data_IF_812681735024
#
_entry.id   IF_812681735024
#
_cell.length_a   1.000
_cell.length_b   1.000
_cell.length_c   1.000
_cell.angle_alpha   90.00
_cell.angle_beta   90.00
_cell.angle_gamma   90.00
#
_symmetry.space_group_name_H-M   'P 1'
#
loop_
_entity.id
_entity.type
_entity.pdbx_description
1 polymer ?
#
# COMPACT_ATOMS: atom_id res chain seq x y z
N UNK A 1 -2.68 -27.28 4.06
CA UNK A 1 -2.55 -26.20 5.24
C UNK A 1 -3.45 -25.43 5.22
N UNK A 2 -4.23 -25.28 4.27
CA UNK A 2 -5.80 -24.22 4.08
C UNK A 2 -6.97 -25.31 4.86
N UNK A 3 -7.11 -26.46 4.80
CA UNK A 3 -8.00 -27.59 5.60
C UNK A 3 -7.68 -27.00 6.88
N UNK A 4 -6.44 -27.10 8.02
CA UNK A 4 -6.39 -27.27 9.43
C UNK A 4 -6.50 -25.42 9.74
N UNK A 5 -6.28 -24.92 9.15
CA UNK A 5 -6.65 -23.51 9.58
C UNK A 5 -8.18 -22.61 9.29
N UNK A 6 -8.77 -23.11 8.03
CA UNK A 6 -10.21 -23.64 8.18
C UNK A 6 -10.85 -24.05 9.47
N UNK A 7 -10.39 -25.16 9.84
CA UNK A 7 -10.68 -26.06 10.94
C UNK A 7 -10.52 -25.32 12.67
N UNK A 8 -9.47 -24.27 12.37
CA UNK A 8 -9.17 -23.53 13.89
C UNK A 8 -9.77 -22.44 13.53
N UNK A 9 -10.33 -21.95 12.73
CA UNK A 9 -11.42 -20.68 12.66
C UNK A 9 -12.20 -21.07 13.34
N UNK A 10 -13.11 -22.78 12.90
CA UNK A 10 -14.60 -23.20 12.61
C UNK A 10 -14.56 -23.65 14.14
N UNK A 11 -13.24 -24.66 14.66
CA UNK A 11 -13.03 -24.46 16.19
C UNK A 11 -13.03 -23.54 17.40
N UNK A 12 -12.93 -22.26 16.66
CA UNK A 12 -12.68 -21.13 17.67
C UNK A 12 -13.78 -20.47 17.70
N UNK A 13 -15.20 -20.55 16.81
CA UNK A 13 -16.14 -19.81 17.16
C UNK A 13 -15.80 -18.13 15.61
N UNK A 14 -14.61 -18.40 15.13
CA UNK A 14 -14.39 -17.32 14.87
C UNK A 14 -14.65 -16.93 13.19
N UNK A 15 -15.54 -15.66 13.13
CA UNK A 15 -15.68 -15.39 10.92
C UNK A 15 -14.31 -16.34 10.30
N UNK A 16 -14.61 -16.28 9.34
CA UNK A 16 -13.64 -16.15 8.55
C UNK A 16 -12.84 -14.79 8.01
N UNK A 17 -11.24 -14.88 7.40
CA UNK A 17 -11.19 -13.40 7.17
C UNK A 17 -11.75 -13.44 5.26
N UNK A 18 -12.27 -11.54 5.61
CA UNK A 18 -12.49 -11.77 4.10
C UNK A 18 -11.33 -10.90 2.87
N UNK A 19 -10.23 -10.93 3.79
CA UNK A 19 -8.86 -10.40 2.75
C UNK A 19 -8.02 -11.47 2.94
N UNK A 20 -7.11 -11.73 2.17
CA UNK A 20 -6.14 -12.67 2.28
C UNK A 20 -4.95 -11.60 1.24
N UNK A 21 -3.96 -11.34 1.33
CA UNK A 21 -2.66 -11.22 1.01
C UNK A 21 -1.64 -12.63 0.62
N UNK A 22 -1.15 -12.92 -0.80
CA UNK A 22 -0.93 -13.87 -0.95
C UNK A 22 0.53 -13.00 -1.66
N UNK A 23 1.67 -13.93 -1.76
CA UNK A 23 2.68 -13.71 -2.78
C UNK A 23 2.41 -13.98 -3.87
N UNK A 24 1.66 -15.60 -3.84
CA UNK A 24 1.57 -16.40 -5.49
C UNK A 24 0.15 -16.67 -5.83
N UNK A 25 0.00 -17.19 -6.88
CA UNK A 25 -1.53 -17.82 -7.42
C UNK A 25 -2.70 -16.97 -7.09
N UNK A 26 -2.39 -15.51 -7.02
CA UNK A 26 -3.75 -14.49 -6.96
C UNK A 26 -4.29 -14.29 -8.11
N UNK A 27 -4.05 -14.69 -9.18
CA UNK A 27 -4.73 -14.14 -10.41
C UNK A 27 -6.06 -15.01 -10.74
N UNK A 28 -7.34 -14.47 -10.87
CA UNK A 28 -8.39 -15.13 -10.96
C UNK A 28 -8.57 -15.09 -12.51
N UNK A 29 -7.78 -15.73 -13.34
CA UNK A 29 -7.95 -16.02 -14.72
C UNK A 29 -8.85 -17.36 -15.20
N UNK A 30 -9.51 -17.84 -14.08
CA UNK A 30 -10.83 -18.74 -14.51
C UNK A 30 -11.47 -19.54 -13.60
N UNK A 31 -12.40 -18.00 -13.19
CA UNK A 31 -13.23 -18.52 -12.11
C UNK A 31 -13.03 -18.39 -10.24
N UNK A 32 -11.55 -17.66 -10.22
CA UNK A 32 -11.08 -17.56 -8.54
C UNK A 32 -9.97 -17.70 -8.73
N UNK A 33 -8.97 -17.18 -7.74
CA UNK A 33 -7.79 -17.68 -7.82
C UNK A 33 -7.78 -19.08 -6.98
N UNK A 34 -6.18 -19.85 -7.72
CA UNK A 34 -5.92 -20.59 -7.48
C UNK A 34 -5.69 -21.25 -5.49
N UNK A 35 -5.27 -19.99 -5.12
CA UNK A 35 -5.77 -19.91 -3.61
C UNK A 35 -6.77 -19.70 -2.96
N UNK A 36 -7.62 -19.11 -3.52
CA UNK A 36 -9.18 -19.14 -3.04
C UNK A 36 -9.36 -20.53 -3.22
N UNK A 37 -9.17 -21.31 -4.51
CA UNK A 37 -9.99 -22.44 -4.06
C UNK A 37 -9.62 -23.20 -3.27
N UNK A 38 -8.32 -22.89 -2.57
CA UNK A 38 -7.65 -24.00 -1.61
C UNK A 38 -8.48 -23.76 -0.11
N UNK A 39 -9.43 -22.77 -0.04
CA UNK A 39 -10.43 -22.21 0.99
C UNK A 39 -11.76 -22.69 0.49
N UNK A 40 -11.96 -23.46 1.00
CA UNK A 40 -13.59 -24.10 0.15
C UNK A 40 -14.57 -23.53 1.13
N UNK A 41 -14.06 -23.23 2.69
CA UNK A 41 -15.23 -23.14 3.13
C UNK A 41 -15.62 -21.60 3.63
N UNK A 42 -14.68 -20.72 2.68
CA UNK A 42 -14.31 -19.18 2.61
C UNK A 42 -15.10 -18.68 1.82
N UNK A 43 -16.64 -18.90 1.23
CA UNK A 43 -17.26 -18.35 0.07
C UNK A 43 -17.04 -16.93 -0.40
N UNK A 44 -16.48 -15.98 0.60
CA UNK A 44 -16.57 -14.14 0.79
C UNK A 44 -14.91 -14.19 1.33
N UNK A 45 -14.18 -15.10 0.83
CA UNK A 45 -12.35 -14.73 0.95
C UNK A 45 -12.42 -14.35 -0.45
N UNK A 46 -11.74 -12.90 -0.22
CA UNK A 46 -11.09 -12.08 -1.58
C UNK A 46 -9.73 -12.27 -1.24
N UNK A 47 -8.73 -12.70 -2.31
CA UNK A 47 -7.35 -12.49 -2.41
C UNK A 47 -6.69 -11.75 -3.54
N UNK A 48 -5.48 -11.01 -2.91
CA UNK A 48 -4.85 -10.34 -3.42
C UNK A 48 -3.84 -10.21 -3.11
N UNK A 49 -2.59 -10.02 -4.06
CA UNK A 49 -1.35 -9.98 -4.21
C UNK A 49 -0.95 -9.00 -3.18
N UNK A 50 -0.04 -9.82 -2.53
CA UNK A 50 0.88 -8.56 -1.54
C UNK A 50 1.60 -7.77 -2.32
N UNK A 51 1.65 -6.36 -1.84
CA UNK A 51 1.88 -4.95 -2.86
C UNK A 51 3.49 -5.31 -2.33
N UNK A 52 4.06 -5.42 -1.32
CA UNK A 52 5.48 -5.67 -0.67
C UNK A 52 6.11 -6.94 -1.93
N UNK A 53 5.68 -7.98 -1.75
CA UNK A 53 6.34 -8.91 -2.48
C UNK A 53 6.12 -8.37 -4.04
N UNK A 54 5.19 -7.94 -4.85
CA UNK A 54 5.06 -7.16 -6.26
C UNK A 54 6.54 -6.40 -5.96
N UNK A 55 6.52 -5.42 -5.11
CA UNK A 55 7.55 -4.22 -5.18
C UNK A 55 9.10 -4.98 -4.92
N UNK A 56 9.02 -5.89 -4.31
CA UNK A 56 10.35 -6.59 -4.30
C UNK A 56 10.66 -7.53 -5.42
N UNK A 57 9.62 -8.25 -6.03
CA UNK A 57 10.04 -8.48 -7.47
C UNK A 57 10.48 -7.71 -8.53
N UNK A 58 9.71 -6.01 -8.65
CA UNK A 58 10.60 -5.10 -9.18
C UNK A 58 11.97 -4.96 -8.85
N UNK A 59 12.31 -4.79 -7.31
CA UNK A 59 13.34 -4.66 -6.91
C UNK A 59 14.29 -5.93 -7.35
N UNK A 60 14.15 -7.32 -7.83
CA UNK A 60 14.94 -7.98 -8.48
C UNK A 60 15.38 -7.99 -9.83
N UNK A 61 15.07 -6.62 -10.41
CA UNK A 61 15.69 -6.27 -11.64
C UNK A 61 16.97 -4.87 -11.91
N UNK A 62 16.70 -4.25 -10.37
CA UNK A 62 18.06 -3.40 -9.91
C UNK A 62 19.36 -4.40 -10.23
N UNK A 63 20.54 -3.81 -10.66
CA UNK A 63 21.75 -4.14 -10.15
C UNK A 63 21.97 -5.24 -8.82
N UNK A 64 22.21 -3.98 -8.06
CA UNK A 64 22.33 -4.31 -6.04
C UNK A 64 21.69 -3.62 -5.79
N UNK A 65 21.22 -3.98 -4.77
CA UNK A 65 20.51 -2.90 -3.29
C UNK A 65 21.39 -2.10 -2.46
N UNK A 66 22.66 -2.21 -2.82
CA UNK A 66 23.46 -1.19 -2.38
C UNK A 66 23.68 -0.20 -2.97
N UNK A 67 22.58 0.09 -4.39
CA UNK A 67 22.67 1.01 -5.72
C UNK A 67 22.32 2.22 -4.98
N UNK A 68 23.23 3.47 -5.33
CA UNK A 68 23.03 4.63 -4.34
C UNK A 68 21.48 5.00 -4.99
N UNK A 69 20.91 4.79 -6.14
CA UNK A 69 19.30 5.28 -6.80
C UNK A 69 18.38 3.99 -6.39
N UNK A 70 18.71 2.51 -5.03
CA UNK A 70 17.76 2.20 -5.16
C UNK A 70 16.54 2.44 -3.88
N UNK A 71 16.98 3.43 -3.29
CA UNK A 71 16.02 4.02 -2.28
C UNK A 71 15.05 4.90 -2.96
N UNK A 72 15.53 5.71 -3.75
CA UNK A 72 15.09 6.87 -4.62
C UNK A 72 14.14 5.86 -5.56
N UNK A 73 14.75 4.61 -6.35
CA UNK A 73 13.67 3.68 -6.96
C UNK A 73 12.28 3.39 -6.15
N UNK A 74 12.74 2.20 -4.98
CA UNK A 74 11.28 2.07 -4.04
C UNK A 74 10.73 2.62 -3.71
N UNK A 75 10.89 4.27 -3.36
CA UNK A 75 10.05 5.45 -2.82
C UNK A 75 9.25 5.59 -4.48
N UNK A 76 9.80 6.14 -5.05
CA UNK A 76 8.70 6.35 -6.95
C UNK A 76 8.12 5.15 -6.99
N UNK A 77 8.40 4.02 -7.03
CA UNK A 77 7.84 2.40 -6.77
C UNK A 77 6.34 2.79 -6.24
N UNK A 78 6.65 2.97 -4.96
CA UNK A 78 5.62 3.39 -4.06
C UNK A 78 4.82 4.26 -4.38
N UNK A 79 5.09 4.95 -5.14
CA UNK A 79 4.10 6.33 -5.27
C UNK A 79 3.40 5.98 -6.63
N UNK A 80 4.31 4.92 -7.36
CA UNK A 80 3.85 4.65 -8.74
C UNK A 80 2.44 3.79 -8.12
N UNK A 81 1.78 3.14 -7.02
CA UNK A 81 0.62 1.96 -6.71
C UNK A 81 0.52 2.84 -5.92
N UNK A 82 0.37 3.70 -4.83
CA UNK A 82 -0.68 4.35 -3.99
C UNK A 82 -0.74 5.64 -4.17
N UNK A 83 -1.87 6.08 -3.38
CA UNK A 83 -2.26 7.37 -3.97
C UNK A 83 -3.30 8.17 -2.37
N UNK A 84 -2.97 9.21 -1.55
CA UNK A 84 -3.68 9.51 -0.65
C UNK A 84 -5.03 9.60 -0.85
N UNK A 85 -6.05 9.25 0.29
CA UNK A 85 -7.99 9.02 -0.38
C UNK A 85 -8.17 10.62 -0.46
N UNK A 86 -8.45 10.75 -1.47
CA UNK A 86 -9.00 12.21 -1.75
C UNK A 86 -10.34 12.87 -0.72
N UNK A 87 -10.92 11.90 -0.11
CA UNK A 87 -11.73 12.07 1.27
C UNK A 87 -11.25 12.23 2.27
N UNK A 88 -10.33 11.84 2.87
CA UNK A 88 -9.07 12.13 3.75
C UNK A 88 -8.14 13.41 3.54
N UNK A 89 -8.14 13.35 2.49
CA UNK A 89 -7.34 14.98 1.89
C UNK A 89 -7.71 16.00 2.17
N UNK A 90 -9.08 15.91 1.64
CA UNK A 90 -9.98 17.19 1.44
C UNK A 90 -10.44 17.56 3.18
N UNK A 91 -10.55 16.62 4.60
CA UNK A 91 -10.84 16.49 5.28
C UNK A 91 -9.91 17.57 6.27
N UNK A 92 -8.39 17.05 5.87
CA UNK A 92 -7.23 17.31 6.67
C UNK A 92 -6.97 18.94 6.03
N UNK A 93 -7.34 19.59 5.35
CA UNK A 93 -7.17 20.74 4.22
C UNK A 93 -8.08 21.71 4.75
N UNK A 94 -9.44 21.01 4.97
CA UNK A 94 -10.72 22.08 5.43
C UNK A 94 -10.40 22.36 7.16
N UNK A 95 -9.95 21.10 7.80
CA UNK A 95 -9.40 20.83 9.13
C UNK A 95 -8.20 22.03 9.57
N UNK A 96 -7.08 22.15 8.34
CA UNK A 96 -6.18 22.52 8.73
C UNK A 96 -6.20 24.34 8.36
N UNK A 97 -7.39 24.43 7.47
CA UNK A 97 -7.21 26.14 6.65
C UNK A 97 -8.44 26.86 8.47
N UNK A 98 -8.96 26.04 8.77
CA UNK A 98 -9.93 26.60 10.12
C UNK A 98 -9.11 26.71 10.99
N UNK A 99 -7.95 25.62 11.32
CA UNK A 99 -7.15 26.41 12.35
C UNK A 99 -6.07 27.18 12.19
N UNK A 100 -6.01 27.81 10.73
CA UNK A 100 -4.92 28.64 10.50
C UNK A 100 -5.80 30.02 10.74
N UNK A 101 -6.69 30.03 10.44
CA UNK A 101 -7.65 31.77 10.36
C UNK A 101 -8.10 31.49 12.24
N UNK A 102 -8.66 30.41 12.63
CA UNK A 102 -8.35 30.24 14.65
C UNK A 102 -7.54 30.76 15.31
N UNK A 103 -6.62 30.25 14.82
CA UNK A 103 -5.16 30.72 15.78
C UNK A 103 -4.09 31.68 15.22
N UNK A 104 -4.54 31.97 13.75
CA UNK A 104 -2.98 32.62 13.51
C UNK A 104 -4.11 34.26 12.38
N UNK A 105 -4.95 33.84 12.41
CA UNK A 105 -6.13 35.22 11.78
C UNK A 105 -5.70 35.23 10.30
N UNK A 106 -4.87 34.12 9.70
CA UNK A 106 -4.92 34.21 8.26
C UNK A 106 -6.04 33.29 8.01
N UNK A 107 -6.81 34.76 6.97
CA UNK A 107 -8.34 34.41 6.30
C UNK A 107 -7.91 34.33 4.93
N UNK A 108 -8.84 33.82 4.33
CA UNK A 108 -8.45 33.52 2.92
C UNK A 108 -7.62 33.26 2.46
N UNK A 109 -6.63 32.08 2.66
CA UNK A 109 -5.46 31.00 1.98
C UNK A 109 -6.12 30.32 1.03
N UNK A 110 -6.17 30.66 -0.19
CA UNK A 110 -6.10 29.00 -1.10
C UNK A 110 -5.59 27.73 -0.56
N UNK A 111 -6.43 26.76 -1.42
CA UNK A 111 -6.34 25.23 -1.13
C UNK A 111 -4.78 25.15 -1.04
N UNK A 112 -4.03 25.68 -2.57
CA UNK A 112 -2.52 25.36 -2.76
C UNK A 112 -1.90 26.29 -1.48
N UNK A 113 -2.31 27.14 -1.02
CA UNK A 113 -1.15 27.57 -0.17
C UNK A 113 -1.06 26.54 1.65
N UNK A 114 -2.73 26.56 1.71
CA UNK A 114 -2.79 25.74 2.98
C UNK A 114 -2.39 24.44 2.44
N UNK A 115 -2.49 23.89 1.25
CA UNK A 115 -1.73 22.46 1.08
C UNK A 115 0.02 22.39 1.17
N UNK A 116 0.20 23.46 1.28
CA UNK A 116 2.06 23.52 1.37
C UNK A 116 2.27 23.66 3.07
N UNK A 117 1.40 24.17 3.93
CA UNK A 117 1.57 23.92 5.11
C UNK A 117 1.74 22.78 5.85
N UNK A 118 0.68 21.92 5.14
CA UNK A 118 0.46 20.02 5.75
C UNK A 118 1.77 19.49 5.29
N UNK A 119 2.28 18.60 6.47
CA UNK A 119 3.47 18.04 6.32
C UNK A 119 3.30 16.93 6.16
N UNK A 120 4.18 15.76 5.52
CA UNK A 120 4.61 14.41 5.49
C UNK A 120 3.46 13.63 6.71
N UNK A 121 4.10 14.00 7.66
CA UNK A 121 4.01 12.80 8.81
C UNK A 121 2.59 13.33 8.89
N UNK A 122 1.91 14.98 8.87
CA UNK A 122 0.46 14.91 9.06
C UNK A 122 -0.48 14.49 8.11
N UNK A 123 -0.37 14.34 6.96
CA UNK A 123 -0.96 13.41 5.79
C UNK A 123 -1.10 12.40 6.41
N UNK A 124 0.24 11.90 6.54
CA UNK A 124 0.32 10.23 7.10
C UNK A 124 -0.72 9.93 8.33
N UNK A 125 -0.46 10.82 9.20
CA UNK A 125 -1.40 10.73 10.80
C UNK A 125 -2.40 10.11 9.85
N UNK A 126 -3.41 11.29 9.41
CA UNK A 126 -5.07 11.40 8.80
C UNK A 126 -5.52 10.95 7.59
N UNK A 127 -4.57 10.79 6.25
CA UNK A 127 -5.16 10.05 5.52
C UNK A 127 -4.87 8.90 5.25
N UNK A 128 -5.78 7.97 4.93
CA UNK A 128 -5.26 6.65 4.33
C UNK A 128 -4.84 6.40 3.22
N UNK A 129 -4.18 5.43 2.75
CA UNK A 129 -3.62 5.52 1.46
C UNK A 129 -4.32 4.40 0.76
N UNK A 130 -4.30 4.26 -0.46
CA UNK A 130 -5.15 3.44 -1.19
C UNK A 130 -4.77 2.89 -2.88
N UNK A 131 -4.61 2.27 -3.32
CA UNK A 131 -4.40 2.08 -4.81
C UNK A 131 -4.77 2.70 -5.73
N UNK A 132 -4.04 3.44 -6.03
CA UNK A 132 -4.54 4.29 -7.56
C UNK A 132 -5.00 3.75 -8.78
N UNK A 133 -5.68 2.47 -8.53
CA UNK A 133 -5.92 1.45 -10.10
C UNK A 133 -4.95 1.34 -10.91
N UNK A 134 -5.53 -0.33 -11.54
CA UNK A 134 -4.24 -0.78 -12.36
C UNK A 134 -3.81 -0.15 -13.62
N UNK A 135 -4.94 0.58 -14.47
CA UNK A 135 -4.13 1.43 -15.43
C UNK A 135 -3.90 2.71 -15.39
N UNK A 136 -3.94 3.30 -14.09
CA UNK A 136 -2.90 4.43 -13.33
C UNK A 136 -1.85 3.97 -12.70
N UNK A 137 -1.81 2.64 -12.27
CA UNK A 137 -0.68 1.64 -11.88
C UNK A 137 -0.05 1.37 -13.00
N UNK A 138 -0.46 1.06 -13.68
CA UNK A 138 0.48 0.00 -15.19
C UNK A 138 1.46 1.54 -15.88
N UNK A 139 0.60 2.86 -16.06
CA UNK A 139 1.43 3.80 -16.92
C UNK A 139 2.28 4.53 -16.16
N UNK A 140 2.04 4.93 -14.58
CA UNK A 140 3.34 5.29 -13.81
C UNK A 140 4.27 4.54 -13.95
N UNK A 141 4.02 2.89 -13.49
CA UNK A 141 5.33 1.94 -13.75
C UNK A 141 6.05 2.13 -14.80
N UNK A 142 5.63 1.85 -15.82
CA UNK A 142 5.99 2.21 -17.40
C UNK A 142 6.77 3.89 -17.36
N UNK A 143 6.53 4.93 -16.83
CA UNK A 143 7.03 5.92 -16.82
C UNK A 143 8.34 6.27 -16.03
N UNK A 144 8.13 4.81 -15.02
CA UNK A 144 9.20 5.02 -14.08
C UNK A 144 10.13 4.36 -14.92
N UNK A 145 10.11 2.73 -15.21
CA UNK A 145 11.45 2.01 -15.25
C UNK A 145 12.05 2.98 -16.90
N UNK A 146 10.83 3.59 -17.73
CA UNK A 146 11.59 4.24 -19.02
C UNK A 146 12.58 5.31 -17.48
N UNK A 147 12.30 6.34 -17.03
CA UNK A 147 13.06 6.84 -16.14
C UNK A 147 14.43 6.50 -15.36
N UNK A 148 14.07 4.94 -15.39
CA UNK A 148 15.52 4.39 -14.74
C UNK A 148 15.90 3.54 -15.55
N UNK A 149 15.53 4.01 -16.63
CA UNK A 149 16.46 2.80 -17.76
C UNK A 149 17.18 3.83 -18.29
N UNK A 150 16.97 5.60 -18.01
CA UNK A 150 17.74 6.56 -18.88
C UNK A 150 18.59 6.72 -17.91
N UNK A 151 19.80 8.32 -18.85
CA UNK A 151 20.74 8.30 -17.75
C UNK A 151 20.47 8.88 -16.40
N UNK A 152 19.25 8.95 -16.15
CA UNK A 152 18.76 9.29 -14.75
C UNK A 152 19.02 8.08 -14.00
N UNK A 153 19.29 7.06 -14.97
CA UNK A 153 19.05 5.36 -13.88
C UNK A 153 20.53 5.62 -13.43
N UNK A 154 21.57 5.95 -13.93
CA UNK A 154 22.50 5.91 -13.70
C UNK A 154 23.73 6.76 -12.90
N UNK A 155 24.24 6.17 -12.06
CA UNK A 155 25.11 7.02 -11.06
C UNK A 155 26.39 7.38 -11.15
N UNK A 156 27.08 7.60 -10.60
CA UNK A 156 28.11 9.05 -10.56
C UNK A 156 29.42 8.12 -10.64
N UNK A 157 29.10 6.95 -10.96
CA UNK A 157 30.31 5.70 -11.32
C UNK A 157 29.76 5.31 -13.12
N UNK A 158 28.88 5.81 -13.23
CA UNK A 158 28.31 5.24 -14.95
C UNK A 158 27.65 3.72 -14.66
N UNK A 159 27.41 3.55 -13.58
CA UNK A 159 26.92 1.92 -13.49
C UNK A 159 25.33 2.47 -13.15
N UNK A 160 24.78 1.11 -14.04
CA UNK A 160 23.22 1.48 -14.58
C UNK A 160 22.45 0.98 -12.93
N UNK A 161 21.24 1.29 -12.32
CA UNK A 161 20.56 0.76 -11.50
C UNK A 161 19.58 -0.74 -11.86
N UNK A 162 19.50 -0.47 -13.22
CA UNK A 162 18.53 -1.79 -13.66
C UNK A 162 19.32 -2.26 -14.59
N UNK A 163 18.95 -3.58 -14.66
CA UNK A 163 19.39 -4.62 -15.30
C UNK A 163 18.55 -4.50 -16.41
N UNK A 164 18.44 -3.97 -17.95
CA UNK A 164 17.65 -3.31 -18.72
C UNK A 164 16.67 -5.04 -19.10
N UNK A 165 17.31 -5.90 -19.40
CA UNK A 165 16.71 -7.43 -20.14
C UNK A 165 15.89 -7.72 -18.76
N UNK A 166 16.30 -7.93 -17.68
CA UNK A 166 15.99 -8.62 -16.32
C UNK A 166 14.84 -7.99 -16.04
N UNK A 167 14.54 -5.91 -15.86
CA UNK A 167 13.29 -5.91 -15.98
C UNK A 167 12.12 -5.57 -16.85
N UNK A 168 13.16 -5.86 -17.80
CA UNK A 168 11.60 -5.64 -18.93
C UNK A 168 11.31 -7.40 -19.01
N UNK A 169 12.01 -8.11 -18.44
CA UNK A 169 11.04 -9.19 -18.05
C UNK A 169 10.58 -9.45 -17.15
N UNK A 170 10.89 -9.14 -15.60
CA UNK A 170 10.11 -8.69 -14.68
C UNK A 170 8.98 -7.84 -15.11
N UNK A 171 8.76 -6.45 -15.77
CA UNK A 171 7.82 -6.07 -16.45
C UNK A 171 6.58 -6.90 -17.24
N UNK A 172 6.90 -7.68 -18.25
CA UNK A 172 5.84 -8.68 -18.72
C UNK A 172 5.61 -9.54 -17.77
N UNK A 173 6.28 -10.11 -16.71
CA UNK A 173 5.50 -11.07 -16.29
C UNK A 173 4.51 -10.45 -14.95
N UNK A 174 5.38 -9.38 -14.33
CA UNK A 174 4.20 -8.13 -13.38
C UNK A 174 3.17 -7.69 -13.56
N UNK A 175 3.26 -7.18 -14.73
CA UNK A 175 2.00 -6.26 -15.44
C UNK A 175 0.47 -6.89 -15.36
N UNK A 176 0.61 -8.33 -15.42
CA UNK A 176 -0.80 -8.86 -15.50
C UNK A 176 -1.63 -9.01 -13.90
N UNK A 177 -0.38 -8.38 -12.59
CA UNK A 177 -0.74 -8.28 -11.41
C UNK A 177 -1.59 -7.13 -10.54
N UNK A 178 -1.22 -6.10 -11.84
CA UNK A 178 -1.41 -4.77 -11.33
C UNK A 178 -2.92 -4.42 -10.96
N UNK A 179 -4.19 -5.89 -11.49
CA UNK A 179 -5.04 -5.94 -11.29
C UNK A 179 -5.27 -6.92 -9.61
N UNK A 180 -4.16 -7.46 -9.24
CA UNK A 180 -4.18 -7.94 -8.26
C UNK A 180 -4.05 -7.89 -6.81
N UNK A 181 -3.93 -6.43 -7.09
CA UNK A 181 -2.49 -5.51 -6.05
C UNK A 181 -3.72 -4.73 -5.31
N UNK A 182 -4.93 -4.05 -6.36
CA UNK A 182 -5.75 -2.98 -6.19
C UNK A 182 -6.64 -3.36 -5.04
N UNK A 183 -7.24 -2.43 -4.12
CA UNK A 183 -7.88 -1.91 -2.34
C UNK A 183 -9.45 -2.61 -3.09
N UNK A 184 -9.65 -3.83 -2.57
CA UNK A 184 -10.73 -4.89 -2.70
C UNK A 184 -12.44 -3.34 -2.34
N UNK A 185 -13.11 -3.55 -3.01
CA UNK A 185 -14.20 -2.73 -2.86
C UNK A 185 -14.70 -3.29 -1.20
N UNK A 186 -15.69 -2.29 -0.24
CA UNK A 186 -16.44 -2.66 0.26
C UNK A 186 -15.50 -3.44 1.86
N UNK A 187 -14.07 -4.09 1.32
CA UNK A 187 -13.50 -3.99 2.66
C UNK A 187 -12.67 -3.11 3.62
N UNK A 188 -12.78 -3.44 4.74
CA UNK A 188 -11.91 -2.10 5.36
C UNK A 188 -10.49 -2.71 5.38
N UNK A 189 -9.78 -1.83 5.17
CA UNK A 189 -8.20 -2.27 5.23
C UNK A 189 -7.55 -1.07 5.83
N UNK A 190 -8.36 -0.47 6.93
CA UNK A 190 -7.31 0.58 7.86
C UNK A 190 -8.36 0.47 9.21
N UNK A 191 -7.80 0.41 10.44
CA UNK A 191 -8.23 0.34 11.71
C UNK A 191 -7.78 1.96 12.34
N UNK A 192 -8.82 2.60 12.54
CA UNK A 192 -8.68 3.70 13.12
C UNK A 192 -8.42 4.09 14.86
N UNK A 193 -7.36 4.33 15.15
CA UNK A 193 -6.70 4.44 16.60
C UNK A 193 -7.42 5.63 17.26
N UNK A 194 -7.45 6.62 16.57
CA UNK A 194 -8.41 7.45 17.50
C UNK A 194 -9.11 8.40 16.08
N UNK A 195 -9.76 9.43 16.97
CA UNK A 195 -10.09 10.78 16.16
C UNK A 195 -9.81 11.96 16.91
N UNK A 196 -9.72 13.24 16.44
CA UNK A 196 -9.78 14.29 16.75
C UNK A 196 -10.61 15.49 16.24
N UNK A 197 -11.49 15.97 17.00
CA UNK A 197 -12.26 16.98 16.49
C UNK A 197 -11.93 18.30 16.68
N UNK A 198 -10.98 19.19 15.53
CA UNK A 198 -10.90 20.32 16.05
C UNK A 198 -12.45 21.24 16.13
N UNK A 199 -11.82 22.39 16.67
CA UNK A 199 -13.03 23.24 17.34
C UNK A 199 -14.30 23.74 16.38
N UNK A 200 -14.42 23.17 15.39
CA UNK A 200 -15.48 23.49 14.41
C UNK A 200 -16.31 22.09 14.06
N UNK A 201 -15.73 21.28 14.54
CA UNK A 201 -16.64 19.54 14.77
C UNK A 201 -15.97 18.81 13.38
N UNK A 202 -15.34 19.06 12.78
CA UNK A 202 -14.38 18.23 11.90
C UNK A 202 -14.27 17.30 12.12
N UNK A 203 -13.97 16.06 11.60
CA UNK A 203 -13.52 15.14 12.69
C UNK A 203 -12.35 14.28 11.76
N UNK A 204 -11.52 14.20 11.88
CA UNK A 204 -9.93 14.28 11.73
C UNK A 204 -9.62 12.73 12.23
N UNK A 205 -9.80 11.45 11.55
CA UNK A 205 -9.18 10.64 12.08
C UNK A 205 -8.09 10.35 12.10
N UNK A 206 -7.26 9.59 13.14
CA UNK A 206 -5.92 9.32 13.56
C UNK A 206 -5.37 8.26 14.00
N UNK A 207 -4.01 7.77 13.52
CA UNK A 207 -3.34 6.53 13.47
C UNK A 207 -4.20 5.60 12.68
N UNK A 208 -3.96 5.59 11.19
CA UNK A 208 -4.64 4.86 10.56
C UNK A 208 -3.59 3.40 10.30
N UNK A 209 -4.26 2.39 10.47
CA UNK A 209 -2.93 1.02 10.27
C UNK A 209 -3.35 0.39 9.27
N UNK A 210 -2.92 -0.09 8.33
CA UNK A 210 -3.62 -0.85 7.72
C UNK A 210 -3.72 -2.26 8.15
N UNK A 211 -5.07 -3.41 8.10
CA UNK A 211 -4.74 -4.54 8.74
C UNK A 211 -4.04 -5.19 8.04
N UNK A 212 -3.22 -5.76 8.65
CA UNK A 212 -2.33 -7.18 8.60
C UNK A 212 -3.50 -8.36 8.81
N UNK A 213 -3.41 -9.42 7.95
CA UNK A 213 -4.04 -10.48 8.25
C UNK A 213 -3.92 -10.86 9.87
N UNK A 214 -4.68 -11.12 10.32
CA UNK A 214 -5.19 -11.83 12.02
C UNK A 214 -4.96 -12.83 12.13
N UNK A 215 -3.48 -13.88 12.41
CA UNK A 215 -3.62 -14.58 12.87
C UNK A 215 -4.83 -14.73 14.41
N UNK A 216 -5.45 -15.64 14.23
CA UNK A 216 -5.84 -16.41 15.89
C UNK A 216 -4.97 -16.22 16.76
N UNK A 217 -5.07 -15.50 17.91
CA UNK A 217 -4.40 -15.06 18.88
C UNK A 217 -3.33 -16.61 19.15
N UNK A 218 -1.56 -16.04 19.88
CA UNK A 218 -0.80 -16.72 20.19
C UNK A 218 -1.68 -18.01 21.37
N UNK A 219 -1.07 -18.82 20.41
CA UNK A 219 -0.64 -20.14 21.35
C UNK A 219 0.96 -19.96 22.31
N UNK A 220 1.30 -19.87 23.70
CA UNK A 220 2.36 -19.50 24.25
C UNK A 220 3.60 -19.80 23.80
N UNK A 221 4.53 -19.72 22.83
CA UNK A 221 5.97 -20.42 22.90
C UNK A 221 6.22 -20.50 21.54
N UNK A 222 5.23 -19.84 20.37
CA UNK A 222 5.78 -19.53 19.14
C UNK A 222 5.66 -18.01 18.58
N UNK A 223 7.04 -17.93 18.19
CA UNK A 223 7.25 -16.69 17.49
C UNK A 223 6.78 -16.17 16.20
N UNK A 224 6.08 -15.73 16.02
CA UNK A 224 4.34 -15.28 14.57
C UNK A 224 5.33 -13.98 13.89
N UNK A 225 5.82 -14.40 12.65
CA UNK A 225 6.13 -13.40 11.46
C UNK A 225 4.82 -12.70 11.12
N UNK A 226 4.78 -11.26 12.15
CA UNK A 226 4.04 -10.39 12.32
C UNK A 226 4.93 -9.81 10.56
N UNK A 227 3.71 -9.38 9.44
CA UNK A 227 4.59 -8.67 8.61
C UNK A 227 4.12 -7.26 8.42
N UNK A 228 5.15 -6.83 9.56
CA UNK A 228 5.46 -5.20 9.74
C UNK A 228 5.93 -4.48 8.84
N UNK A 229 5.11 -4.44 7.78
CA UNK A 229 5.13 -3.65 6.17
C UNK A 229 4.88 -2.43 6.72
N UNK A 230 4.44 -2.04 7.51
CA UNK A 230 3.78 -0.31 7.98
C UNK A 230 5.23 0.69 7.71
N UNK A 231 6.63 0.07 8.04
CA UNK A 231 7.38 0.38 8.83
C UNK A 231 8.53 1.44 7.47
N UNK A 232 8.20 0.70 6.22
CA UNK A 232 9.36 0.89 5.26
C UNK A 232 8.91 1.92 4.22
N UNK A 233 7.94 2.93 4.25
CA UNK A 233 7.43 3.95 3.18
C UNK A 233 7.55 5.23 3.51
N UNK A 234 7.93 5.84 4.63
CA UNK A 234 8.42 6.94 5.23
C UNK A 234 9.49 7.59 5.69
N UNK A 235 10.62 6.34 5.31
CA UNK A 235 12.29 7.01 5.70
C UNK A 235 12.71 7.81 4.10
#
# INVERSE_FOLDING_TARGET
>A
MAAGLMERYRLAGVAPPQLMYVDRDCCSSFGGSKTAAMYNEWDQLVVRLDIWHLMRRFAAGVTTESHQLYGPFMRQLSACIFEWDAGDVRRLLEAKRSALEGKHGMVGLTEAEVSRLIGRKEIALHCRRRTCGAAATEVLLLDLLETFNSEKGVDTLGIPLLDSIHIQAIWQEQRRHLHCIQDPPGVQLYTETGKITPRLGLSLRTGLHILGVIPPQPVPGQMQCISRHSYWMDR
#
